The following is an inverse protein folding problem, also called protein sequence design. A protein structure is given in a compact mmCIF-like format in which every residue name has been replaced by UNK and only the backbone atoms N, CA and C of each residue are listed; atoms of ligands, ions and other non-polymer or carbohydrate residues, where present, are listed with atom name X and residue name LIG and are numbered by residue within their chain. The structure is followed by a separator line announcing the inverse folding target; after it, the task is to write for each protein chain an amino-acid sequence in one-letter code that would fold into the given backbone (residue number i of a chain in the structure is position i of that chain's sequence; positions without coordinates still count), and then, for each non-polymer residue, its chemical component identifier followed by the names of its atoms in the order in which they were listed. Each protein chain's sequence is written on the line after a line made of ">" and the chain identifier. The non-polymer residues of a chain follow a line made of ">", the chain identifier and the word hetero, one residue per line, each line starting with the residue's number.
data_IF_371862498341
#
_entry.id   IF_371862498341
#
_cell.length_a   1.000
_cell.length_b   1.000
_cell.length_c   1.000
_cell.angle_alpha   90.00
_cell.angle_beta   90.00
_cell.angle_gamma   90.00
#
_symmetry.space_group_name_H-M   'P 1'
#
loop_
_entity.id
_entity.type
_entity.pdbx_description
1 polymer ?
#
# COMPACT_ATOMS: atom_id res chain seq x y z
N UNK A 1 -8.40 -16.69 -15.80
CA UNK A 1 -8.12 -16.07 -14.78
C UNK A 1 -8.70 -15.23 -13.24
N UNK A 2 -8.97 -15.33 -12.28
CA UNK A 2 -10.24 -15.08 -11.90
C UNK A 2 -10.26 -13.98 -11.15
N UNK A 3 -10.57 -13.09 -11.39
CA UNK A 3 -10.96 -11.59 -11.36
C UNK A 3 -11.24 -11.54 -9.91
N UNK A 4 -10.32 -10.77 -9.08
CA UNK A 4 -10.56 -10.40 -7.68
C UNK A 4 -11.92 -9.91 -7.45
N UNK A 5 -12.43 -10.26 -7.06
CA UNK A 5 -13.88 -9.97 -6.65
C UNK A 5 -14.34 -8.55 -6.38
N UNK A 6 -13.33 -7.80 -5.90
CA UNK A 6 -12.85 -6.52 -4.59
C UNK A 6 -12.45 -5.54 -5.67
N UNK A 7 -11.34 -5.86 -6.82
CA UNK A 7 -10.95 -5.02 -7.52
C UNK A 7 -9.77 -4.20 -6.96
N UNK A 8 -8.44 -4.05 -7.41
CA UNK A 8 -7.29 -3.28 -6.61
C UNK A 8 -7.65 -1.83 -6.94
N UNK A 9 -6.82 -1.17 -5.66
CA UNK A 9 -6.75 -0.10 -5.42
C UNK A 9 -5.55 0.44 -6.07
N UNK A 10 -5.44 1.49 -6.72
CA UNK A 10 -4.58 2.71 -6.58
C UNK A 10 -3.74 3.30 -5.44
N UNK A 11 -2.64 3.37 -5.39
CA UNK A 11 -2.14 4.56 -4.22
C UNK A 11 -3.10 5.53 -3.91
N UNK A 12 -3.61 6.11 -4.74
CA UNK A 12 -4.13 7.61 -4.50
C UNK A 12 -6.22 7.36 -3.83
N UNK A 13 -6.05 6.02 -4.46
CA UNK A 13 -7.79 5.90 -4.09
C UNK A 13 -7.40 5.33 -2.56
N UNK A 14 -6.69 4.48 -2.20
CA UNK A 14 -6.01 3.60 -0.54
C UNK A 14 -6.00 5.10 -0.04
N UNK A 15 -5.19 6.61 0.04
CA UNK A 15 -5.09 7.89 0.75
C UNK A 15 -6.37 8.17 0.78
N UNK A 16 -7.74 8.19 -0.62
CA UNK A 16 -8.74 8.62 -0.32
C UNK A 16 -9.27 7.89 0.79
N UNK A 17 -9.47 6.72 0.67
CA UNK A 17 -10.10 5.70 1.69
C UNK A 17 -9.68 6.01 3.01
N UNK A 18 -8.57 5.80 3.26
CA UNK A 18 -7.86 6.72 4.74
C UNK A 18 -8.25 7.75 5.14
N UNK A 19 -8.49 8.69 4.34
CA UNK A 19 -8.71 10.17 4.56
C UNK A 19 -9.67 10.30 4.83
N UNK A 20 -11.04 9.80 4.01
CA UNK A 20 -12.27 9.25 4.71
C UNK A 20 -13.08 9.04 5.80
N UNK A 21 -12.09 7.77 6.32
CA UNK A 21 -12.05 7.20 7.61
C UNK A 21 -11.38 8.00 8.31
N UNK A 22 -10.64 9.40 8.41
CA UNK A 22 -10.18 10.47 9.34
C UNK A 22 -8.83 10.18 9.70
N UNK A 23 -7.86 9.66 8.75
CA UNK A 23 -6.56 9.23 8.94
C UNK A 23 -5.98 10.48 8.09
N UNK A 24 -4.63 11.17 8.95
CA UNK A 24 -4.32 12.32 8.07
C UNK A 24 -3.43 12.05 7.48
N UNK A 25 -3.01 11.28 6.16
CA UNK A 25 -2.38 10.91 5.48
C UNK A 25 -2.45 11.54 4.08
N UNK A 26 -1.72 12.51 3.62
CA UNK A 26 -1.50 14.38 3.05
C UNK A 26 -1.05 13.81 1.17
N UNK A 27 -0.24 12.14 1.35
CA UNK A 27 -0.25 12.07 0.07
C UNK A 27 0.27 10.70 -0.18
N UNK A 28 -0.07 10.20 -1.37
CA UNK A 28 0.87 8.98 -2.01
C UNK A 28 2.68 8.85 -1.35
N UNK A 29 3.05 9.87 -1.19
CA UNK A 29 4.62 9.78 -0.36
C UNK A 29 4.31 9.49 0.80
N UNK A 30 3.45 9.89 1.82
CA UNK A 30 3.08 9.53 2.84
C UNK A 30 2.86 8.50 3.16
N UNK A 31 1.87 7.91 2.64
CA UNK A 31 1.34 6.49 2.22
C UNK A 31 2.62 5.41 2.39
N UNK A 32 3.29 5.89 1.07
CA UNK A 32 4.66 5.33 0.97
C UNK A 32 5.60 4.50 2.07
N UNK A 33 5.77 5.97 2.60
CA UNK A 33 6.49 5.57 3.94
C UNK A 33 6.08 5.09 5.26
N UNK A 34 4.58 5.04 5.37
CA UNK A 34 3.98 4.21 6.07
C UNK A 34 4.37 2.48 5.93
N UNK A 35 3.77 2.30 4.38
CA UNK A 35 4.53 0.98 3.82
C UNK A 35 5.55 0.67 4.02
N UNK A 36 6.49 1.84 4.13
CA UNK A 36 8.06 1.06 4.14
C UNK A 36 8.00 0.98 5.45
N UNK A 37 7.50 2.13 6.70
CA UNK A 37 7.64 1.62 7.97
C UNK A 37 6.84 -0.17 8.56
N UNK A 38 6.20 -0.34 8.01
CA UNK A 38 5.86 -1.34 7.62
C UNK A 38 6.44 -2.42 7.22
N UNK A 39 7.42 -2.39 6.39
CA UNK A 39 8.20 -3.14 5.76
C UNK A 39 7.43 -3.98 4.76
N UNK A 40 6.63 -3.40 3.90
CA UNK A 40 6.01 -3.20 2.43
C UNK A 40 6.53 -2.83 1.49
N UNK A 41 6.95 -1.80 1.60
CA UNK A 41 8.02 -0.88 0.57
C UNK A 41 9.49 -1.11 1.13
N UNK A 42 10.63 -0.76 0.34
CA UNK A 42 11.41 -0.58 0.76
C UNK A 42 12.22 0.73 -0.80
N UNK A 43 12.29 1.53 -0.01
CA UNK A 43 12.91 3.19 -0.73
C UNK A 43 13.92 2.73 -1.27
N UNK A 44 14.21 3.17 -2.28
CA UNK A 44 15.55 3.07 -3.59
C UNK A 44 15.63 3.99 -4.55
N UNK A 45 16.84 4.20 -4.40
CA UNK A 45 17.14 5.55 -5.21
C UNK A 45 16.02 6.84 -5.15
N UNK A 46 15.47 6.71 -6.47
CA UNK A 46 13.97 7.63 -6.25
C UNK A 46 12.97 7.24 -6.61
N UNK A 47 13.15 5.94 -6.19
CA UNK A 47 11.70 5.10 -6.46
C UNK A 47 11.49 3.73 -4.98
N UNK A 48 10.58 3.14 -5.19
CA UNK A 48 9.80 2.03 -3.73
C UNK A 48 9.50 0.77 -5.02
N UNK A 49 10.01 -0.21 -3.87
CA UNK A 49 10.15 -1.62 -4.42
C UNK A 49 9.32 -2.21 -3.51
N UNK A 50 8.41 -3.35 -3.99
CA UNK A 50 7.56 -4.21 -3.32
C UNK A 50 8.84 -5.65 -2.49
N UNK A 51 8.59 -5.70 -1.31
CA UNK A 51 9.23 -6.09 -0.37
C UNK A 51 8.49 -7.83 -0.88
N UNK A 52 8.90 -8.63 -0.20
CA UNK A 52 8.16 -10.28 0.26
C UNK A 52 7.13 -9.98 0.80
N UNK A 53 6.90 -9.47 2.18
CA UNK A 53 5.84 -9.00 2.39
C UNK A 53 4.81 -8.57 1.83
N UNK A 54 5.05 -7.13 0.94
CA UNK A 54 4.09 -6.40 0.73
C UNK A 54 3.46 -7.08 -1.09
N UNK A 55 4.34 -8.10 -1.41
CA UNK A 55 3.96 -8.81 -2.53
C UNK A 55 2.48 -9.79 -1.82
N UNK A 56 2.76 -9.95 -1.00
CA UNK A 56 1.12 -10.52 -0.50
C UNK A 56 0.14 -9.47 -0.91
N UNK A 57 0.08 -7.92 -1.00
CA UNK A 57 -0.87 -7.28 -1.16
C UNK A 57 -0.78 -6.37 -2.53
N UNK A 58 -0.10 -6.70 -2.85
CA UNK A 58 0.23 -6.68 -4.79
C UNK A 58 -0.42 -7.53 -5.70
N UNK A 59 -0.68 -6.94 -7.13
CA UNK A 59 -0.84 -7.75 -8.15
C UNK A 59 0.14 -8.63 -8.83
N UNK A 60 2.08 -8.02 -8.11
CA UNK A 60 2.87 -8.40 -8.83
C UNK A 60 3.73 -8.79 -7.54
N UNK A 61 4.46 -10.28 -8.21
CA UNK A 61 5.81 -10.47 -7.50
C UNK A 61 6.37 -9.39 -6.70
N UNK A 62 7.46 -10.05 -5.95
CA UNK A 62 8.35 -9.48 -5.45
C UNK A 62 9.64 -8.66 -6.25
N UNK A 63 9.88 -7.13 -5.93
CA UNK A 63 10.48 -6.84 -6.69
C UNK A 63 10.01 -5.77 -7.81
N UNK A 64 8.68 -5.58 -7.93
CA UNK A 64 8.21 -4.98 -8.46
C UNK A 64 8.37 -3.46 -8.36
N UNK A 65 8.95 -2.42 -9.05
CA UNK A 65 9.32 -0.94 -9.13
C UNK A 65 8.13 -0.25 -9.41
N UNK A 66 7.60 0.37 -8.46
CA UNK A 66 6.69 1.56 -8.37
C UNK A 66 5.34 0.74 -8.42
N UNK A 67 5.02 -0.27 -8.32
CA UNK A 67 3.75 -0.88 -8.07
C UNK A 67 2.95 0.10 -7.64
N UNK A 68 1.79 0.55 -8.78
CA UNK A 68 0.94 1.27 -7.91
C UNK A 68 -0.51 0.92 -7.46
N UNK A 69 -0.71 -0.37 -8.23
CA UNK A 69 -1.98 -1.09 -7.93
C UNK A 69 -1.78 -2.15 -6.52
N UNK A 70 -2.17 -2.04 -5.85
CA UNK A 70 -3.05 -3.02 -4.53
C UNK A 70 -3.88 -3.75 -4.12
N UNK A 71 -3.98 -4.81 -3.61
CA UNK A 71 -4.72 -5.14 -3.00
C UNK A 71 -5.98 -4.48 -1.66
N UNK A 72 -7.43 -4.66 -1.82
CA UNK A 72 -7.92 -3.92 -0.69
C UNK A 72 -7.40 -4.25 0.75
N UNK A 73 -7.29 -5.07 0.96
CA UNK A 73 -6.73 -5.98 2.12
C UNK A 73 -6.06 -5.11 2.42
N UNK A 74 -5.25 -4.53 1.82
CA UNK A 74 -3.75 -3.91 2.36
C UNK A 74 -4.51 -1.70 3.46
N UNK A 75 -5.39 -1.86 2.82
CA UNK A 75 -5.95 -0.66 3.89
C UNK A 75 -6.44 -1.19 4.92
N UNK A 76 -6.77 -2.08 5.26
CA UNK A 76 -6.96 -2.93 6.76
C UNK A 76 -5.62 -2.98 7.16
N UNK A 77 -5.18 -3.35 7.25
CA UNK A 77 -3.76 -3.81 7.59
C UNK A 77 -2.69 -2.38 7.69
N UNK A 78 -3.00 -1.59 6.48
CA UNK A 78 -2.13 0.19 7.32
C UNK A 78 -3.34 0.78 8.57
N UNK A 79 -4.33 0.09 8.27
CA UNK A 79 -5.11 0.82 9.38
C UNK A 79 -4.89 0.36 10.96
N UNK A 80 -4.79 -1.34 10.88
CA UNK A 80 -4.16 -2.17 12.41
C UNK A 80 -3.27 -1.49 12.72
N UNK A 81 -2.17 -0.96 11.86
CA UNK A 81 -0.92 -0.85 12.29
C UNK A 81 -1.02 0.72 12.45
N UNK A 82 -1.89 1.55 12.09
CA UNK A 82 -1.96 2.77 12.63
C UNK A 82 -2.82 3.18 13.61
N UNK A 83 -3.29 1.96 14.44
CA UNK A 83 -4.37 2.23 15.60
C UNK A 83 -3.10 1.25 16.69
N UNK A 84 -2.32 0.51 16.60
CA UNK A 84 -1.45 -0.08 17.47
C UNK A 84 -0.11 0.47 17.63
N UNK A 85 0.00 1.86 17.47
CA UNK A 85 0.88 2.52 17.71
C UNK A 85 0.95 3.89 18.44
#
# INVERSE_FOLDING_TARGET
>A
MPYNYKGDLYKMEIVKKLQDMGYNIKSVNALNKIMEAMGLLVHYGNGWGTTDKGAKFSMWHKGVFNSDAWHPELVDEIIKYLKNK
#
